data_IF_255483515894
#
_entry.id   IF_255483515894
#
_cell.length_a   1.000
_cell.length_b   1.000
_cell.length_c   1.000
_cell.angle_alpha   90.00
_cell.angle_beta   90.00
_cell.angle_gamma   90.00
#
_symmetry.space_group_name_H-M   'P 1'
#
loop_
_entity.id
_entity.type
_entity.pdbx_description
1 polymer ?
#
# COMPACT_ATOMS: atom_id res chain seq x y z
N UNK A 1 6.01 -17.28 9.03
CA UNK A 1 5.57 -17.00 8.58
C UNK A 1 4.22 -15.90 8.40
N UNK A 2 3.73 -14.76 9.61
CA UNK A 2 3.10 -14.09 9.68
C UNK A 2 3.69 -12.50 9.11
N UNK A 3 4.68 -12.32 8.39
CA UNK A 3 5.59 -11.08 7.54
C UNK A 3 4.70 -10.49 6.85
N UNK A 4 3.80 -10.72 6.05
CA UNK A 4 3.08 -10.26 4.45
C UNK A 4 2.26 -9.26 5.10
N UNK A 5 0.85 -9.58 5.92
CA UNK A 5 0.13 -8.81 6.59
C UNK A 5 0.82 -7.54 7.28
N UNK A 6 1.61 -8.11 7.85
CA UNK A 6 2.78 -7.15 8.67
C UNK A 6 3.38 -6.53 7.84
N UNK A 7 3.91 -6.57 7.17
CA UNK A 7 4.58 -5.61 6.22
C UNK A 7 3.34 -4.37 5.88
N UNK A 8 2.44 -4.68 5.22
CA UNK A 8 1.49 -4.31 4.90
C UNK A 8 0.92 -3.23 5.69
N UNK A 9 0.95 -3.65 7.28
CA UNK A 9 0.51 -2.60 8.36
C UNK A 9 1.39 -1.98 8.96
N UNK A 10 2.65 -2.80 9.06
CA UNK A 10 3.97 -1.71 9.68
C UNK A 10 4.92 -0.75 8.92
N UNK A 11 5.16 -1.01 7.48
CA UNK A 11 5.68 -0.23 6.74
C UNK A 11 4.71 0.40 5.52
N UNK A 12 3.33 0.38 5.45
CA UNK A 12 2.23 0.20 4.98
C UNK A 12 2.47 1.73 3.52
N UNK A 13 2.49 0.91 2.85
CA UNK A 13 2.60 1.21 1.15
C UNK A 13 1.50 1.30 0.95
N UNK A 14 1.23 3.09 0.56
CA UNK A 14 -0.27 3.53 0.67
C UNK A 14 -0.30 3.86 -0.43
N UNK A 15 -0.68 2.95 -1.43
CA UNK A 15 -0.94 3.20 -2.35
C UNK A 15 -2.10 3.30 -2.61
N UNK A 16 -3.07 3.98 -3.87
CA UNK A 16 -4.26 3.75 -3.95
C UNK A 16 -5.29 3.03 -3.98
N UNK A 17 -5.70 2.46 -3.12
CA UNK A 17 -6.56 1.60 -2.83
C UNK A 17 -7.43 0.78 -4.61
N UNK A 18 -7.45 -0.68 -4.66
CA UNK A 18 -7.47 -1.61 -3.88
C UNK A 18 -5.52 -2.10 -4.04
N UNK A 19 -4.68 -1.30 -4.68
CA UNK A 19 -3.58 -2.01 -5.11
C UNK A 19 -2.25 -1.62 -3.72
N UNK A 20 -1.02 -2.22 -3.54
CA UNK A 20 -0.31 -2.42 -2.89
C UNK A 20 1.01 -1.96 -3.41
N UNK A 21 0.59 -1.94 -4.83
CA UNK A 21 2.01 -1.08 -5.94
C UNK A 21 1.32 0.40 -5.92
N UNK A 22 2.48 1.40 -5.40
CA UNK A 22 2.36 2.81 -5.25
C UNK A 22 2.16 3.17 -6.80
N UNK A 23 1.59 4.46 -7.20
CA UNK A 23 1.93 4.85 -8.05
C UNK A 23 3.22 6.08 -7.91
N UNK A 24 3.56 6.56 -9.10
CA UNK A 24 4.56 7.56 -9.40
C UNK A 24 3.24 8.87 -9.71
N UNK A 25 2.38 8.99 -9.12
CA UNK A 25 1.36 10.06 -8.67
C UNK A 25 0.95 10.64 -7.65
N UNK A 26 0.60 12.02 -7.21
CA UNK A 26 -0.20 12.38 -6.20
C UNK A 26 -0.73 13.62 -6.24
N UNK A 27 -2.02 13.84 -5.37
CA UNK A 27 -2.66 14.76 -5.34
C UNK A 27 -1.94 16.55 -5.42
N UNK A 28 -2.88 17.55 -5.96
CA UNK A 28 -2.28 18.91 -5.98
C UNK A 28 -2.06 19.33 -4.91
N UNK A 29 -1.25 20.38 -5.19
CA UNK A 29 -0.90 21.53 -3.94
C UNK A 29 -1.86 21.58 -3.22
N UNK A 30 -2.26 21.26 -1.85
CA UNK A 30 -3.34 21.40 -0.83
C UNK A 30 -3.76 20.69 -0.47
N UNK A 31 -4.39 19.68 -1.73
CA UNK A 31 -5.17 17.83 -1.70
C UNK A 31 -4.79 17.59 -0.82
N UNK A 32 -6.04 16.80 -0.19
CA UNK A 32 -5.74 15.88 0.93
C UNK A 32 -6.66 14.63 0.79
N UNK A 33 -6.35 13.22 1.26
CA UNK A 33 -6.94 12.05 1.52
C UNK A 33 -7.21 11.61 2.62
N UNK A 34 -8.47 10.52 2.69
CA UNK A 34 -8.29 9.68 3.52
C UNK A 34 -8.89 8.42 3.00
N UNK A 35 -8.36 7.83 3.64
CA UNK A 35 -8.42 6.33 3.13
C UNK A 35 -9.47 5.66 4.77
N UNK A 36 -9.88 4.29 3.83
CA UNK A 36 -10.40 3.22 5.01
C UNK A 36 -10.23 1.63 4.34
N UNK A 37 -9.54 1.14 4.50
CA UNK A 37 -8.83 -0.07 4.53
C UNK A 37 -9.47 -1.47 4.80
N UNK A 38 -10.23 -2.42 4.49
CA UNK A 38 -10.38 -4.09 5.60
C UNK A 38 -9.51 -4.74 4.69
N UNK A 39 -8.94 -5.29 4.91
CA UNK A 39 -7.73 -6.58 4.94
C UNK A 39 -7.77 -7.93 5.69
N UNK A 40 -8.19 -8.59 4.56
CA UNK A 40 -8.24 -10.26 4.66
C UNK A 40 -7.15 -11.18 4.25
N UNK A 41 -6.27 -11.86 4.98
CA UNK A 41 -5.43 -13.04 4.78
C UNK A 41 -5.96 -14.08 5.62
N UNK A 42 -5.46 -15.72 5.10
CA UNK A 42 -5.74 -16.52 5.31
C UNK A 42 -6.10 -16.64 6.71
N UNK A 43 -5.01 -16.16 7.30
CA UNK A 43 -4.84 -16.13 9.11
C UNK A 43 -4.92 -14.97 9.97
N UNK A 44 -5.50 -14.19 9.06
CA UNK A 44 -5.76 -12.35 9.83
C UNK A 44 -6.86 -11.81 8.80
N UNK A 45 -7.11 -10.75 9.61
CA UNK A 45 -8.25 -10.21 9.62
C UNK A 45 -8.05 -8.80 9.94
N UNK A 46 -8.19 -7.37 9.36
CA UNK A 46 -7.67 -6.49 9.56
C UNK A 46 -8.29 -5.15 9.32
N UNK A 47 -8.03 -4.01 9.81
CA UNK A 47 -8.58 -2.86 9.21
C UNK A 47 -7.85 -1.33 9.15
N UNK A 48 -7.44 -1.00 8.53
CA UNK A 48 -6.45 0.43 8.73
C UNK A 48 -7.17 1.67 8.45
N UNK A 49 -6.77 2.78 8.88
CA UNK A 49 -6.81 4.35 8.16
C UNK A 49 -5.79 5.27 7.87
N UNK A 50 -5.85 5.84 7.06
CA UNK A 50 -5.26 6.79 6.02
C UNK A 50 -5.34 8.12 6.17
N UNK A 51 -4.30 9.07 6.19
CA UNK A 51 -4.62 10.40 5.95
C UNK A 51 -3.69 10.78 5.31
N UNK A 52 -3.84 11.32 3.56
CA UNK A 52 -2.83 12.10 3.24
C UNK A 52 -2.99 13.67 3.21
N UNK A 53 -1.36 14.12 2.63
CA UNK A 53 -1.73 15.83 2.52
C UNK A 53 -0.90 16.31 1.74
N UNK A 54 -0.53 16.87 0.77
CA UNK A 54 0.04 17.85 -0.28
C UNK A 54 0.74 18.82 0.39
N UNK A 55 1.62 19.34 1.87
CA UNK A 55 1.87 20.52 1.54
C UNK A 55 2.72 21.44 0.23
N UNK A 56 3.47 21.09 -0.56
CA UNK A 56 4.08 21.55 -1.29
C UNK A 56 4.42 20.66 -2.64
N UNK A 57 4.16 21.40 -3.90
CA UNK A 57 4.45 20.45 -5.00
C UNK A 57 5.17 19.53 -5.08
N UNK A 58 4.55 18.06 -5.36
CA UNK A 58 5.35 17.06 -5.73
C UNK A 58 5.61 16.23 -3.89
N UNK A 59 5.40 16.91 -3.16
CA UNK A 59 5.52 16.32 -1.53
C UNK A 59 4.46 15.99 -1.36
N UNK A 60 3.99 14.45 -0.77
CA UNK A 60 2.92 14.39 -0.48
C UNK A 60 3.33 13.61 1.01
N UNK A 61 2.61 13.92 2.18
CA UNK A 61 2.55 13.11 3.71
C UNK A 61 1.68 12.44 4.03
N UNK A 62 1.98 11.29 4.73
CA UNK A 62 1.08 10.40 4.94
C UNK A 62 1.08 9.52 6.56
N UNK A 63 -0.09 9.62 7.29
CA UNK A 63 -0.24 8.75 8.35
C UNK A 63 -1.22 8.29 8.52
N UNK A 64 -0.90 6.75 9.04
CA UNK A 64 -1.68 5.35 9.05
C UNK A 64 -1.67 4.91 10.25
N UNK A 65 -2.79 3.89 10.85
CA UNK A 65 -2.77 3.44 11.77
C UNK A 65 -4.19 2.03 11.46
N UNK A 66 -3.34 1.16 12.33
CA UNK A 66 -4.10 -0.50 11.73
C UNK A 66 -4.14 -1.52 12.77
N UNK A 67 -5.08 -1.70 12.82
CA UNK A 67 -5.17 -2.96 13.63
C UNK A 67 -5.90 -4.40 13.03
N UNK A 68 -5.67 -5.46 12.98
CA UNK A 68 -5.83 -6.65 13.00
C UNK A 68 -5.66 -7.39 14.07
N UNK A 69 -6.30 -9.00 14.17
CA UNK A 69 -6.18 -10.12 14.52
C UNK A 69 -5.94 -11.44 13.54
N UNK A 70 -5.11 -12.14 14.01
CA UNK A 70 -4.74 -13.38 13.81
C UNK A 70 -5.01 -14.72 14.47
N UNK A 71 -5.35 -15.40 14.14
CA UNK A 71 -5.49 -16.84 14.55
C UNK A 71 -5.04 -18.06 14.15
N UNK A 72 -3.93 -17.95 12.96
CA UNK A 72 -2.98 -18.79 12.67
C UNK A 72 -2.11 -19.39 13.40
N UNK A 73 -2.12 -19.08 14.77
CA UNK A 73 -1.37 -19.77 15.99
C UNK A 73 -2.47 -20.27 16.88
N UNK A 74 -1.80 -21.18 17.89
CA UNK A 74 -2.96 -21.76 19.16
C UNK A 74 -3.43 -20.28 20.07
N UNK A 75 -3.09 -19.32 19.49
CA UNK A 75 -3.34 -18.06 20.54
C UNK A 75 -3.83 -17.29 19.52
N UNK A 76 -5.38 -16.37 19.84
CA UNK A 76 -5.54 -15.12 18.53
C UNK A 76 -4.47 -14.01 18.90
N UNK A 77 -3.87 -13.61 18.15
CA UNK A 77 -3.02 -12.27 18.15
C UNK A 77 -3.80 -11.11 17.86
N UNK A 78 -3.28 -9.98 18.48
CA UNK A 78 -3.99 -8.49 18.01
C UNK A 78 -2.77 -7.83 17.82
N UNK A 79 -2.76 -7.27 16.25
CA UNK A 79 -1.72 -6.34 16.04
C UNK A 79 -2.05 -5.26 15.64
N UNK A 80 -1.50 -4.36 15.96
CA UNK A 80 -1.51 -2.82 15.96
C UNK A 80 -0.22 -2.09 15.54
N UNK A 81 -0.41 -1.40 14.23
CA UNK A 81 0.35 -0.80 13.70
C UNK A 81 -0.02 0.84 13.25
N UNK A 82 0.59 1.62 13.32
CA UNK A 82 1.14 3.30 13.22
C UNK A 82 2.52 3.23 12.08
N UNK A 83 2.45 3.81 11.46
CA UNK A 83 3.14 4.43 10.02
C UNK A 83 2.87 5.87 9.85
N UNK A 84 4.30 6.40 8.91
CA UNK A 84 4.44 7.56 8.53
C UNK A 84 5.10 7.27 7.41
N UNK A 85 4.49 8.49 5.96
CA UNK A 85 5.66 8.16 5.37
C UNK A 85 5.44 9.57 4.38
N UNK A 86 6.96 10.06 3.63
CA UNK A 86 6.55 11.08 2.67
C UNK A 86 7.08 10.46 1.34
N UNK A 87 6.39 11.21 0.32
CA UNK A 87 6.16 10.71 -1.30
C UNK A 87 6.78 11.58 -2.06
N UNK A 88 7.97 11.87 -2.65
CA UNK A 88 7.92 12.48 -3.23
C UNK A 88 8.31 12.42 -5.03
N UNK A 89 7.58 13.29 -5.73
CA UNK A 89 7.32 12.80 -7.13
C UNK A 89 7.80 14.29 -8.31
N UNK A 90 9.68 14.32 -8.14
CA UNK A 90 10.19 15.47 -8.85
C UNK A 90 9.47 15.31 -10.44
N UNK A 91 9.23 14.17 -11.01
CA UNK A 91 9.09 13.82 -12.45
C UNK A 91 7.17 13.62 -12.01
N UNK A 92 6.51 14.60 -12.70
CA UNK A 92 4.88 14.58 -12.49
C UNK A 92 4.50 14.62 -13.87
N UNK A 93 3.56 13.91 -14.63
CA UNK A 93 3.05 14.25 -16.14
C UNK A 93 1.52 13.31 -16.32
N UNK A 94 0.39 13.70 -16.62
CA UNK A 94 -0.69 13.57 -16.85
C UNK A 94 -0.82 12.37 -18.12
N UNK A 95 0.63 12.11 -18.81
CA UNK A 95 0.48 11.12 -19.94
C UNK A 95 2.53 10.96 -19.90
N UNK A 96 2.55 9.61 -19.81
CA UNK A 96 3.94 9.86 -20.36
C UNK A 96 4.81 9.14 -18.55
N UNK A 97 5.73 9.49 -18.29
CA UNK A 97 6.59 8.70 -17.35
C UNK A 97 6.51 10.15 -15.83
N UNK A 98 6.35 9.21 -14.92
CA UNK A 98 6.15 9.49 -13.41
C UNK A 98 7.67 8.91 -12.94
N UNK A 99 8.15 9.68 -12.22
CA UNK A 99 8.91 9.46 -11.02
C UNK A 99 9.06 9.67 -9.99
N UNK A 100 9.23 8.91 -8.84
CA UNK A 100 9.25 9.37 -7.21
C UNK A 100 10.26 8.52 -6.61
N UNK A 101 10.26 9.17 -4.97
CA UNK A 101 10.35 8.15 -4.18
C UNK A 101 9.65 8.22 -2.78
N UNK A 102 9.48 7.06 -1.90
CA UNK A 102 8.90 7.10 -1.18
C UNK A 102 9.44 6.27 0.01
N UNK A 103 9.71 7.15 1.12
CA UNK A 103 9.97 7.09 2.68
C UNK A 103 9.36 6.64 3.52
N UNK A 104 8.91 5.45 4.14
CA UNK A 104 8.11 4.81 4.77
C UNK A 104 8.97 4.61 5.98
N UNK A 105 8.07 4.86 7.08
CA UNK A 105 8.46 4.91 8.44
C UNK A 105 7.39 4.01 9.30
N UNK A 106 7.30 3.00 10.39
CA UNK A 106 6.37 2.11 10.80
C UNK A 106 6.70 1.40 12.33
N UNK A 107 5.46 1.31 13.18
CA UNK A 107 5.74 0.66 14.42
C UNK A 107 4.82 -0.31 14.39
N UNK A 108 4.93 -1.08 14.38
CA UNK A 108 3.75 -2.43 14.69
C UNK A 108 4.22 -3.40 16.30
N UNK A 109 3.23 -3.48 16.45
CA UNK A 109 3.08 -4.38 17.97
C UNK A 109 2.08 -5.64 17.62
N UNK A 110 2.34 -6.86 17.90
CA UNK A 110 2.16 -8.00 18.50
C UNK A 110 1.65 -8.37 19.69
N UNK A 111 0.61 -8.80 19.88
CA UNK A 111 0.60 -9.11 21.46
C UNK A 111 1.28 -10.26 21.77
N UNK A 112 2.17 -10.14 22.77
CA UNK A 112 3.23 -10.91 23.36
C UNK A 112 4.38 -10.93 22.61
N UNK A 113 4.54 -10.03 21.86
CA UNK A 113 5.69 -10.05 20.93
C UNK A 113 6.76 -8.35 20.83
N UNK A 114 7.83 -8.19 20.99
CA UNK A 114 8.80 -6.83 20.57
C UNK A 114 7.59 -5.97 19.85
N UNK A 115 7.70 -4.74 20.10
CA UNK A 115 7.63 -4.05 19.53
C UNK A 115 8.83 -3.88 17.86
N UNK A 116 8.10 -4.41 16.85
CA UNK A 116 8.94 -4.36 15.31
C UNK A 116 8.67 -2.59 15.25
N UNK A 117 10.27 -1.84 14.26
CA UNK A 117 10.32 -1.09 13.99
C UNK A 117 10.54 -1.11 13.01
N UNK A 118 10.46 -0.56 11.47
CA UNK A 118 10.59 -0.81 10.35
C UNK A 118 10.68 0.67 9.61
N UNK A 119 11.76 0.70 8.61
CA UNK A 119 12.14 1.91 7.54
C UNK A 119 12.18 1.02 6.05
N UNK A 120 11.15 1.94 4.95
CA UNK A 120 11.65 1.65 3.83
C UNK A 120 12.21 3.41 3.03
N UNK A 121 12.62 2.47 2.01
CA UNK A 121 12.84 3.35 0.69
C UNK A 121 12.64 2.53 -0.67
N UNK A 122 11.71 3.27 -1.19
CA UNK A 122 10.97 2.82 -2.35
C UNK A 122 11.52 3.88 -3.40
N UNK A 123 11.98 3.69 -4.80
CA UNK A 123 11.76 4.35 -6.33
C UNK A 123 10.17 3.66 -6.86
N UNK A 124 9.59 4.91 -7.38
CA UNK A 124 8.43 4.85 -7.66
C UNK A 124 8.15 5.01 -9.21
N UNK A 125 8.17 4.10 -10.31
CA UNK A 125 7.80 4.84 -11.18
C UNK A 125 6.66 4.72 -12.12
N UNK A 126 5.88 5.39 -12.58
CA UNK A 126 4.50 5.33 -13.58
C UNK A 126 4.51 5.24 -15.08
N UNK A 127 4.28 4.78 -15.76
CA UNK A 127 3.68 5.27 -17.24
C UNK A 127 2.14 5.34 -17.45
N UNK A 128 1.64 6.45 -17.75
CA UNK A 128 0.18 6.90 -17.74
C UNK A 128 -0.21 6.86 -19.87
N UNK A 129 -0.85 6.21 -20.28
CA UNK A 129 -0.77 5.79 -21.66
C UNK A 129 -2.05 7.38 -22.06
N UNK A 130 -2.31 7.56 -22.92
CA UNK A 130 -3.38 8.49 -23.35
C UNK A 130 -4.19 7.95 -23.39
N UNK A 131 -4.86 6.37 -23.56
CA UNK A 131 -5.85 6.24 -22.78
C UNK A 131 -6.76 5.76 -21.49
N UNK A 132 -5.40 6.40 -20.60
CA UNK A 132 -5.75 6.36 -19.35
C UNK A 132 -5.37 5.18 -18.98
N UNK A 133 -4.95 4.00 -19.28
CA UNK A 133 -4.31 3.10 -18.73
C UNK A 133 -3.20 3.38 -17.92
N UNK A 134 -2.53 2.22 -17.22
CA UNK A 134 -1.04 3.06 -16.42
C UNK A 134 -0.78 1.86 -15.95
N UNK A 135 0.61 1.90 -15.94
CA UNK A 135 1.17 1.12 -15.68
C UNK A 135 2.66 1.13 -14.67
N UNK A 136 2.93 0.44 -13.37
CA UNK A 136 3.20 1.35 -12.01
C UNK A 136 4.38 0.36 -11.77
N UNK A 137 5.86 0.43 -11.40
CA UNK A 137 7.08 -0.18 -10.60
C UNK A 137 7.22 0.65 -9.36
N UNK A 138 7.23 -0.18 -8.52
CA UNK A 138 8.37 -0.33 -7.46
C UNK A 138 9.56 -0.54 -6.91
N UNK A 139 10.60 -0.47 -6.30
CA UNK A 139 11.70 -1.21 -5.92
C UNK A 139 12.33 -0.26 -4.84
N UNK A 140 12.13 -1.20 -3.72
CA UNK A 140 12.80 -0.46 -2.55
C UNK A 140 13.25 -1.95 -1.48
N UNK A 141 13.81 -0.87 -0.03
CA UNK A 141 14.73 -1.96 0.55
C UNK A 141 13.42 -1.30 1.77
N UNK A 142 13.60 -2.11 3.00
CA UNK A 142 13.00 -2.65 4.18
C UNK A 142 14.21 -3.03 4.63
N UNK A 143 14.56 -1.83 6.03
CA UNK A 143 15.06 -2.42 7.53
C UNK A 143 13.79 -2.09 8.82
N UNK A 144 14.27 -3.28 8.80
CA UNK A 144 13.28 -3.38 10.55
C UNK A 144 14.34 -4.46 12.01
N UNK A 145 13.28 -3.79 12.71
CA UNK A 145 14.16 -4.50 14.13
C UNK A 145 13.24 -4.86 15.13
N UNK A 146 13.08 -5.45 15.81
CA UNK A 146 11.97 -6.47 16.90
C UNK A 146 12.68 -7.19 17.67
N UNK A 147 13.02 -6.95 19.23
CA UNK A 147 13.71 -7.60 20.18
C UNK A 147 14.53 -8.06 20.19
N UNK A 148 15.72 -6.70 19.16
CA UNK A 148 17.15 -7.19 19.20
C UNK A 148 17.87 -7.73 17.89
N UNK A 149 16.94 -8.10 17.28
CA UNK A 149 16.95 -8.65 16.19
C UNK A 149 17.23 -7.89 14.76
N UNK A 150 17.40 -7.45 13.68
CA UNK A 150 17.90 -6.76 12.59
C UNK A 150 17.47 -7.84 11.35
N UNK A 151 16.62 -7.08 10.73
CA UNK A 151 16.48 -7.78 9.26
C UNK A 151 15.93 -6.61 7.74
N UNK A 152 16.93 -7.07 7.15
CA UNK A 152 16.43 -6.02 5.85
C UNK A 152 16.54 -6.51 4.77
N UNK A 153 15.43 -6.48 3.88
CA UNK A 153 14.61 -6.97 2.78
C UNK A 153 14.32 -6.21 1.62
N UNK A 154 14.86 -6.35 0.32
CA UNK A 154 14.33 -5.68 -0.73
C UNK A 154 12.68 -6.32 -0.77
N UNK A 155 11.80 -5.21 -1.62
CA UNK A 155 10.86 -5.21 -1.58
C UNK A 155 9.99 -4.94 -3.50
N UNK A 156 10.03 -4.90 -4.01
CA UNK A 156 9.23 -5.10 -5.34
C UNK A 156 7.81 -5.05 -5.55
N UNK A 157 7.22 -4.47 -6.68
CA UNK A 157 6.08 -4.35 -7.41
C UNK A 157 5.89 -3.91 -8.57
N UNK A 158 5.02 -4.48 -9.36
CA UNK A 158 4.47 -4.32 -10.77
C UNK A 158 3.20 -4.04 -10.50
N UNK A 159 2.59 -3.07 -11.07
CA UNK A 159 1.27 -3.20 -11.33
C UNK A 159 0.27 -2.53 -12.73
N UNK A 160 -0.89 -2.79 -13.00
CA UNK A 160 -1.48 -1.68 -14.16
C UNK A 160 -2.88 -1.40 -13.80
N UNK A 161 -3.43 -0.38 -14.11
CA UNK A 161 -4.78 0.51 -14.15
C UNK A 161 -5.04 -0.04 -15.48
N UNK A 162 -6.91 0.01 -15.72
CA UNK A 162 -6.71 0.21 -16.99
C UNK A 162 -8.18 0.50 -16.58
N UNK A 163 -9.16 1.92 -17.31
CA UNK A 163 -10.37 2.19 -16.94
C UNK A 163 -11.62 1.21 -18.36
N UNK A 164 -12.38 0.93 -17.31
CA UNK A 164 -13.46 -0.41 -18.13
C UNK A 164 -14.79 0.97 -18.48
N UNK A 165 -15.08 1.83 -17.73
CA UNK A 165 -15.96 2.39 -17.95
C UNK A 165 -15.53 4.08 -17.29
N UNK A 166 -16.40 4.78 -17.95
CA UNK A 166 -16.50 5.95 -16.62
C UNK A 166 -16.56 5.70 -15.82
N UNK A 167 -15.93 6.46 -14.37
CA UNK A 167 -15.68 6.49 -13.19
C UNK A 167 -14.94 4.43 -12.65
N UNK A 168 -14.81 3.49 -13.67
CA UNK A 168 -14.67 2.16 -13.42
C UNK A 168 -13.25 1.89 -13.77
N UNK A 169 -12.56 1.55 -12.97
CA UNK A 169 -11.11 0.67 -13.23
C UNK A 169 -10.84 -0.53 -12.47
N UNK A 170 -10.23 -1.26 -13.46
CA UNK A 170 -9.58 -2.56 -13.30
C UNK A 170 -8.30 -2.26 -13.06
N UNK A 171 -7.42 -3.16 -11.93
CA UNK A 171 -6.31 -3.45 -11.04
C UNK A 171 -5.99 -4.81 -11.33
N UNK A 172 -4.66 -5.20 -11.56
CA UNK A 172 -3.67 -6.26 -11.74
C UNK A 172 -2.52 -5.65 -11.27
N UNK A 173 -1.67 -6.50 -10.30
CA UNK A 173 -0.44 -5.87 -9.79
C UNK A 173 -0.16 -7.71 -9.56
N UNK A 174 1.25 -7.73 -9.31
CA UNK A 174 2.07 -8.64 -8.41
C UNK A 174 3.06 -7.81 -7.88
N UNK A 175 3.14 -8.25 -6.66
CA UNK A 175 4.38 -7.72 -5.88
C UNK A 175 4.99 -8.73 -5.10
N UNK A 176 6.05 -8.69 -4.20
CA UNK A 176 6.45 -9.54 -2.97
C UNK A 176 8.02 -9.10 -2.22
N UNK A 177 8.39 -9.56 -1.43
CA UNK A 177 9.73 -9.45 -0.68
C UNK A 177 10.85 -10.55 -1.17
N UNK A 178 11.95 -10.02 -1.22
CA UNK A 178 13.18 -11.08 -1.52
C UNK A 178 13.10 -12.08 -0.55
N UNK A 179 12.85 -13.03 -1.35
CA UNK A 179 13.12 -14.34 -0.51
C UNK A 179 11.76 -15.06 0.03
N UNK A 180 10.71 -13.90 -0.29
CA UNK A 180 9.32 -14.53 -0.27
C UNK A 180 8.89 -15.07 -1.88
N UNK A 181 7.55 -15.66 -1.65
CA UNK A 181 7.01 -16.07 -2.96
C UNK A 181 6.11 -14.38 -3.13
N UNK A 182 6.06 -14.32 -4.30
CA UNK A 182 5.31 -13.08 -5.01
C UNK A 182 4.05 -13.42 -4.77
N UNK A 183 2.80 -12.44 -4.14
CA UNK A 183 1.58 -12.19 -4.38
C UNK A 183 1.24 -11.65 -5.78
N UNK A 184 -0.09 -12.01 -5.90
CA UNK A 184 -0.82 -11.48 -7.34
C UNK A 184 -2.04 -11.18 -6.66
N UNK A 185 -3.13 -10.05 -6.95
CA UNK A 185 -4.07 -9.37 -6.89
C UNK A 185 -4.79 -8.83 -8.16
N UNK A 186 -6.24 -9.39 -8.11
CA UNK A 186 -7.03 -8.14 -8.83
C UNK A 186 -8.21 -7.36 -8.53
N UNK A 187 -8.46 -6.55 -8.87
CA UNK A 187 -8.89 -5.47 -8.15
C UNK A 187 -9.87 -4.60 -9.35
N UNK A 188 -11.09 -3.91 -8.36
CA UNK A 188 -11.86 -2.67 -9.27
C UNK A 188 -12.16 -1.35 -8.15
N UNK A 189 -11.90 -0.52 -8.84
CA UNK A 189 -11.83 0.90 -8.10
C UNK A 189 -13.54 1.29 -8.95
N UNK A 190 -14.32 2.27 -8.42
CA UNK A 190 -15.32 2.51 -8.64
C UNK A 190 -15.64 3.87 -7.92
N UNK A 191 -15.42 5.11 -8.60
CA UNK A 191 -15.60 6.72 -8.43
C UNK A 191 -17.13 6.99 -8.28
N UNK A 192 -17.61 6.59 -6.71
CA UNK A 192 -19.32 7.30 -6.98
C UNK A 192 -19.62 8.00 -6.52
N UNK A 193 -18.76 9.40 -6.12
CA UNK A 193 -18.72 10.54 -6.22
C UNK A 193 -17.32 11.34 -6.31
N UNK A 194 -17.59 12.61 -6.94
CA UNK A 194 -16.15 13.18 -6.96
C UNK A 194 -15.36 13.21 -6.40
N UNK A 195 -14.41 12.41 -6.14
CA UNK A 195 -13.41 11.94 -5.31
C UNK A 195 -13.30 10.93 -4.09
N UNK A 196 -14.88 10.20 -4.53
CA UNK A 196 -14.78 9.52 -3.31
C UNK A 196 -15.06 8.12 -4.30
N UNK A 197 -14.09 7.21 -3.74
CA UNK A 197 -13.98 5.98 -4.23
C UNK A 197 -13.98 5.11 -3.41
N UNK A 198 -14.77 3.26 -3.90
CA UNK A 198 -14.22 2.66 -3.45
C UNK A 198 -14.12 1.44 -4.32
N UNK A 199 -13.32 0.65 -3.41
CA UNK A 199 -12.38 -0.67 -4.16
C UNK A 199 -12.26 -1.82 -3.73
N UNK A 200 -11.97 -2.83 -4.20
CA UNK A 200 -11.66 -4.13 -3.78
C UNK A 200 -11.62 -5.42 -4.98
N UNK A 201 -10.14 -5.59 -4.23
CA UNK A 201 -9.34 -6.75 -5.25
C UNK A 201 -9.40 -7.73 -4.42
N UNK A 202 -9.39 -9.37 -5.29
CA UNK A 202 -8.91 -10.66 -4.37
C UNK A 202 -7.42 -11.01 -5.38
N UNK A 203 -6.94 -11.63 -4.49
CA UNK A 203 -5.82 -11.99 -4.92
C UNK A 203 -4.79 -13.39 -4.03
N UNK A 204 -4.06 -14.18 -4.51
CA UNK A 204 -3.64 -14.91 -4.26
C UNK A 204 -1.83 -14.87 -4.08
N UNK A 205 -1.06 -15.47 -3.34
CA UNK A 205 0.21 -15.31 -3.05
C UNK A 205 0.94 -16.47 -2.06
N UNK A 206 1.97 -16.92 -2.16
CA UNK A 206 2.46 -17.38 -1.70
C UNK A 206 2.15 -18.49 -0.73
N UNK A 207 0.84 -19.55 -0.93
CA UNK A 207 -0.19 -20.25 -0.26
C UNK A 207 -1.13 -19.80 0.64
N UNK A 208 -1.40 -18.35 0.34
CA UNK A 208 -2.11 -17.24 0.85
C UNK A 208 -3.02 -16.58 -0.24
N UNK A 209 -4.50 -16.55 0.16
CA UNK A 209 -6.04 -15.65 -0.22
C UNK A 209 -5.64 -14.22 0.33
N UNK A 210 -5.57 -13.51 -0.82
CA UNK A 210 -5.83 -11.98 0.01
C UNK A 210 -6.95 -12.00 -0.42
N UNK A 211 -7.57 -10.75 0.65
CA UNK A 211 -8.93 -9.79 -0.09
C UNK A 211 -8.38 -8.54 0.46
N UNK A 212 -9.28 -7.70 -0.09
CA UNK A 212 -8.89 -6.24 0.46
C UNK A 212 -10.71 -5.23 -0.08
N UNK A 213 -11.15 -4.77 0.67
CA UNK A 213 -11.83 -3.79 0.14
C UNK A 213 -11.56 -2.28 1.12
N UNK A 214 -12.12 -0.95 0.02
CA UNK A 214 -11.28 0.10 0.61
C UNK A 214 -12.68 1.29 0.03
N UNK A 215 -12.51 2.11 0.67
CA UNK A 215 -12.92 3.43 0.69
C UNK A 215 -11.52 4.36 0.58
N UNK A 216 -11.67 5.46 -0.25
CA UNK A 216 -10.94 6.67 -0.55
C UNK A 216 -11.44 7.75 -0.65
N UNK A 217 -11.47 9.11 -0.23
CA UNK A 217 -11.64 10.45 -0.38
C UNK A 217 -10.86 11.27 -0.88
N UNK A 218 -10.77 11.81 -1.63
CA UNK A 218 -9.72 12.84 -1.39
C UNK A 218 -10.78 14.41 -2.60
N UNK A 219 -9.83 15.76 -1.75
CA UNK A 219 -10.56 16.63 -1.48
C UNK A 219 -9.48 18.07 -1.39
#
# INVERSE_FOLDING_TARGET
MLALLLAAVGTAVFAERPMVVDDAGGLERGGAKVEFGLNKDVDAVGGEAAVGYVPVDHIELELAVGRARSDGTATVETIRAVGAALKWVPIQAETGLSAGFKYAFGHERVSGSPIRHANAVSALVSWRFEGGSAVHANLGREWSRSGGDRDAVNIWGVGVEVPLAPRLCATVEAFGLEHEGMARQAGLRYEIAEGLKVSGAVGHGAQRSLANLGLTWEF
#
